data_IF_892366279370
#
_entry.id   IF_892366279370
#
_cell.length_a   1.000
_cell.length_b   1.000
_cell.length_c   1.000
_cell.angle_alpha   90.00
_cell.angle_beta   90.00
_cell.angle_gamma   90.00
#
_symmetry.space_group_name_H-M   'P 1'
#
loop_
_entity.id
_entity.type
_entity.pdbx_description
1 polymer ?
#
# COMPACT_ATOMS: atom_id res chain seq x y z
N UNK A 1 -1.11 -36.96 0.64
CA UNK A 1 -1.69 -36.04 -0.25
C UNK A 1 -1.74 -35.85 -1.55
N UNK A 2 -0.89 -36.80 -2.25
CA UNK A 2 -0.75 -36.36 -3.88
C UNK A 2 -2.08 -37.03 -4.56
N UNK A 3 -2.70 -37.41 -4.04
CA UNK A 3 -4.04 -38.19 -4.52
C UNK A 3 -4.76 -37.54 -4.87
N UNK A 4 -5.57 -36.34 -4.44
CA UNK A 4 -6.38 -35.88 -4.85
C UNK A 4 -6.70 -34.76 -6.13
N UNK A 5 -5.13 -34.80 -6.27
CA UNK A 5 -5.37 -33.90 -7.50
C UNK A 5 -5.53 -34.02 -8.91
N UNK A 6 -5.65 -35.25 -9.28
CA UNK A 6 -5.55 -35.95 -10.62
C UNK A 6 -7.10 -36.33 -11.01
N UNK A 7 -7.82 -35.77 -10.41
CA UNK A 7 -9.18 -35.95 -11.35
C UNK A 7 -10.04 -34.88 -11.77
N UNK A 8 -9.83 -33.73 -12.09
CA UNK A 8 -10.73 -32.95 -12.99
C UNK A 8 -9.88 -31.96 -13.53
N UNK A 9 -10.24 -31.69 -14.65
CA UNK A 9 -9.96 -31.11 -16.26
C UNK A 9 -8.65 -32.15 -16.94
N UNK A 10 -9.06 -32.44 -18.49
CA UNK A 10 -8.60 -32.42 -19.32
C UNK A 10 -8.36 -31.37 -20.29
N UNK A 11 -7.10 -31.08 -20.60
CA UNK A 11 -6.70 -30.24 -21.12
C UNK A 11 -5.24 -29.37 -20.20
N UNK A 12 -4.18 -29.60 -21.04
CA UNK A 12 -2.77 -28.94 -20.67
C UNK A 12 -2.63 -28.77 -18.85
N UNK A 13 -1.69 -30.10 -18.74
CA UNK A 13 -0.75 -29.58 -17.48
C UNK A 13 0.93 -29.15 -17.20
N UNK A 14 0.70 -28.03 -16.41
CA UNK A 14 1.39 -27.89 -16.42
C UNK A 14 2.51 -28.34 -15.14
N UNK A 15 3.43 -29.32 -15.16
CA UNK A 15 3.57 -29.81 -13.35
C UNK A 15 4.99 -28.54 -13.19
N UNK A 16 4.83 -28.12 -12.10
CA UNK A 16 5.38 -26.90 -10.95
C UNK A 16 6.80 -28.54 -10.52
N UNK A 17 8.12 -28.61 -10.68
CA UNK A 17 8.76 -29.64 -9.96
C UNK A 17 10.30 -28.49 -9.02
N UNK A 18 9.31 -28.04 -7.94
CA UNK A 18 10.62 -27.46 -6.71
C UNK A 18 11.97 -28.37 -6.56
N UNK A 19 13.31 -27.97 -7.19
CA UNK A 19 14.43 -28.79 -6.70
C UNK A 19 14.80 -29.10 -5.54
N UNK A 20 14.22 -30.23 -4.88
CA UNK A 20 14.61 -30.67 -4.16
C UNK A 20 14.27 -32.51 -4.28
N UNK A 21 15.58 -32.90 -4.92
CA UNK A 21 16.14 -34.45 -5.02
C UNK A 21 14.82 -35.21 -4.43
N UNK A 22 13.89 -35.48 -5.91
CA UNK A 22 13.16 -36.96 -5.75
C UNK A 22 12.81 -37.76 -7.58
N UNK A 23 13.78 -37.45 -7.77
CA UNK A 23 13.52 -38.22 -9.57
C UNK A 23 14.86 -39.12 -9.80
N UNK A 24 14.24 -40.09 -9.09
CA UNK A 24 15.01 -41.77 -8.75
C UNK A 24 13.79 -42.64 -8.38
N UNK A 25 13.06 -43.23 -9.73
CA UNK A 25 12.38 -44.50 -9.88
C UNK A 25 10.68 -44.03 -10.39
N UNK A 26 10.74 -43.83 -11.34
CA UNK A 26 9.64 -44.20 -12.37
C UNK A 26 9.54 -43.94 -13.91
N UNK A 27 10.14 -45.51 -14.45
CA UNK A 27 10.40 -45.34 -15.61
C UNK A 27 9.36 -45.65 -16.71
N UNK A 28 8.33 -45.51 -16.34
CA UNK A 28 7.12 -45.62 -17.14
C UNK A 28 6.39 -44.22 -17.20
N UNK A 29 7.12 -42.62 -17.34
CA UNK A 29 6.72 -41.71 -17.62
C UNK A 29 7.56 -41.39 -18.49
N UNK A 30 8.59 -41.34 -18.64
CA UNK A 30 9.72 -41.44 -19.93
C UNK A 30 8.94 -40.84 -21.15
N UNK A 31 8.28 -42.10 -21.32
CA UNK A 31 7.84 -41.89 -23.08
C UNK A 31 5.91 -41.22 -23.09
N UNK A 32 5.71 -40.76 -22.32
CA UNK A 32 4.75 -39.85 -22.94
C UNK A 32 4.65 -38.37 -22.50
N UNK A 33 5.96 -37.69 -22.05
CA UNK A 33 6.87 -36.28 -21.78
C UNK A 33 7.27 -35.53 -22.94
N UNK A 34 7.75 -36.61 -24.00
CA UNK A 34 8.69 -35.93 -25.43
C UNK A 34 8.13 -35.05 -26.57
N UNK A 35 7.13 -34.95 -26.12
CA UNK A 35 5.76 -33.77 -27.11
C UNK A 35 5.62 -32.48 -26.18
N UNK A 36 5.32 -32.76 -25.32
CA UNK A 36 5.38 -31.02 -23.94
C UNK A 36 6.36 -30.44 -23.66
N UNK A 37 6.22 -28.96 -24.53
CA UNK A 37 7.04 -28.13 -23.75
C UNK A 37 7.06 -27.88 -22.56
N UNK A 38 8.24 -28.72 -21.45
CA UNK A 38 8.48 -28.17 -20.36
C UNK A 38 9.58 -26.92 -20.16
N UNK A 39 8.53 -25.60 -20.30
CA UNK A 39 9.21 -24.55 -20.01
C UNK A 39 9.60 -24.69 -18.76
N UNK A 40 11.06 -24.59 -18.21
CA UNK A 40 11.87 -24.78 -17.00
C UNK A 40 11.78 -23.18 -16.92
N UNK A 41 11.30 -22.88 -16.21
CA UNK A 41 11.58 -21.40 -15.64
C UNK A 41 12.77 -21.27 -14.62
N UNK A 42 14.24 -21.04 -15.44
CA UNK A 42 15.33 -20.70 -14.59
C UNK A 42 14.82 -20.46 -12.90
N UNK A 43 15.11 -21.47 -12.03
CA UNK A 43 15.22 -20.97 -10.87
C UNK A 43 15.81 -19.62 -10.31
N UNK A 44 14.82 -18.66 -9.55
CA UNK A 44 15.81 -17.25 -9.39
C UNK A 44 17.50 -17.78 -9.48
N UNK A 45 17.84 -17.27 -9.92
CA UNK A 45 19.12 -16.52 -9.63
C UNK A 45 19.24 -15.72 -8.20
N UNK A 46 19.72 -16.56 -7.18
CA UNK A 46 20.15 -15.70 -5.91
C UNK A 46 20.09 -14.55 -6.33
N UNK A 47 18.89 -13.44 -5.86
CA UNK A 47 18.56 -12.09 -5.41
C UNK A 47 19.85 -11.04 -5.56
N UNK A 48 20.73 -11.07 -6.80
CA UNK A 48 21.29 -10.45 -7.35
C UNK A 48 22.21 -9.38 -5.91
N UNK A 49 22.90 -10.00 -5.31
CA UNK A 49 23.17 -8.78 -4.14
C UNK A 49 23.98 -8.17 -5.50
N UNK A 50 23.69 -7.28 -5.84
CA UNK A 50 24.35 -5.69 -6.28
C UNK A 50 25.42 -5.69 -5.21
N UNK A 51 26.28 -5.60 -5.59
CA UNK A 51 27.75 -5.28 -4.86
C UNK A 51 27.39 -3.83 -4.99
N UNK A 52 27.45 -3.20 -3.83
CA UNK A 52 27.01 -1.83 -3.66
C UNK A 52 28.50 -0.79 -4.40
N UNK A 53 27.80 -0.47 -5.61
CA UNK A 53 28.12 0.67 -6.33
C UNK A 53 27.76 1.61 -4.95
N UNK A 54 28.62 1.91 -3.63
CA UNK A 54 27.81 3.16 -3.79
C UNK A 54 28.76 4.40 -4.63
N UNK A 55 27.23 5.24 -4.73
CA UNK A 55 27.88 6.15 -5.15
C UNK A 55 26.63 6.66 -5.93
N UNK A 56 26.04 6.41 -6.88
CA UNK A 56 25.17 7.51 -8.22
C UNK A 56 23.52 7.57 -8.11
N UNK A 57 23.08 6.74 -7.79
CA UNK A 57 21.56 6.57 -8.12
C UNK A 57 20.50 7.39 -6.61
N UNK A 58 21.12 7.63 -5.33
CA UNK A 58 20.67 8.13 -4.58
C UNK A 58 20.79 9.41 -4.95
N UNK A 59 21.59 10.39 -6.06
CA UNK A 59 21.25 11.83 -5.96
C UNK A 59 19.69 12.22 -6.49
N UNK A 60 19.09 11.15 -6.77
CA UNK A 60 17.42 11.92 -7.40
C UNK A 60 16.46 10.74 -6.82
N UNK A 61 17.23 10.06 -5.36
CA UNK A 61 15.49 9.47 -4.30
C UNK A 61 14.95 10.93 -3.80
N UNK A 62 13.60 10.67 -4.10
CA UNK A 62 12.05 11.79 -3.19
C UNK A 62 12.50 11.33 -2.30
N UNK A 63 12.66 12.83 -1.32
CA UNK A 63 12.81 12.34 0.42
C UNK A 63 11.58 12.39 0.81
N UNK A 64 11.35 11.49 1.89
CA UNK A 64 9.83 11.28 2.11
C UNK A 64 10.11 11.05 3.90
N UNK A 65 9.26 11.36 4.31
CA UNK A 65 8.81 10.97 5.81
C UNK A 65 7.45 10.39 5.86
N UNK A 66 7.32 8.93 6.59
CA UNK A 66 6.08 8.09 6.63
C UNK A 66 4.90 8.46 7.70
N UNK A 67 4.04 9.00 7.65
CA UNK A 67 3.17 8.97 9.00
C UNK A 67 2.44 8.20 9.14
N UNK A 68 1.98 7.32 9.92
CA UNK A 68 1.48 6.01 9.94
C UNK A 68 0.91 5.62 11.36
N UNK A 69 -0.09 4.76 11.04
CA UNK A 69 -0.26 3.37 12.84
C UNK A 69 -0.58 2.11 12.47
N UNK A 70 0.42 1.77 12.22
CA UNK A 70 0.83 0.59 11.52
C UNK A 70 0.02 -0.56 11.63
N UNK A 71 -1.11 -0.79 10.87
CA UNK A 71 -1.73 -2.33 10.55
C UNK A 71 -1.21 -2.69 9.68
N UNK A 72 -1.77 -4.00 9.01
CA UNK A 72 -1.45 -4.48 7.76
C UNK A 72 -1.10 -4.03 6.95
N UNK A 73 -2.26 -3.28 6.02
CA UNK A 73 -1.90 -1.96 4.67
C UNK A 73 -0.74 -1.17 5.01
N UNK A 74 -0.74 -0.72 6.47
CA UNK A 74 0.38 0.23 6.60
C UNK A 74 1.42 -0.58 5.94
N UNK A 75 2.01 -2.03 6.69
CA UNK A 75 2.72 -2.72 6.80
C UNK A 75 3.12 -3.12 5.32
N UNK A 76 2.13 -3.20 4.35
CA UNK A 76 2.63 -3.48 3.03
C UNK A 76 3.10 -1.99 2.35
N UNK A 77 2.73 -1.22 2.96
CA UNK A 77 3.18 0.22 2.27
C UNK A 77 4.57 0.43 2.63
N UNK A 78 4.75 -0.05 4.23
CA UNK A 78 6.58 0.56 4.78
C UNK A 78 7.28 -0.64 3.92
N UNK A 79 6.77 -1.64 3.64
CA UNK A 79 7.91 -2.64 3.00
C UNK A 79 7.90 -2.31 1.43
N UNK A 80 6.80 -2.03 0.51
CA UNK A 80 7.16 -1.05 -0.73
C UNK A 80 8.08 0.32 -0.84
N UNK A 81 7.74 1.10 0.55
CA UNK A 81 8.33 2.59 0.54
C UNK A 81 9.83 1.86 0.64
N UNK A 82 10.33 1.16 1.33
CA UNK A 82 11.68 0.74 1.77
C UNK A 82 12.27 -0.01 0.88
N UNK A 83 11.59 -0.50 0.13
CA UNK A 83 12.01 -1.50 -0.96
C UNK A 83 12.54 -1.07 -2.59
N UNK A 84 11.46 0.61 -2.58
CA UNK A 84 11.56 1.26 -3.48
C UNK A 84 13.23 2.35 -3.56
N UNK A 85 14.13 1.81 -5.03
CA UNK A 85 14.88 2.94 -4.82
C UNK A 85 14.94 4.37 -5.06
N UNK A 86 13.45 4.66 -5.85
CA UNK A 86 12.89 6.15 -5.65
C UNK A 86 12.83 7.10 -4.51
N UNK A 87 12.45 6.30 -3.31
CA UNK A 87 12.68 6.92 -1.77
C UNK A 87 13.66 6.69 -1.16
N UNK A 88 13.73 7.69 -0.65
CA UNK A 88 14.90 8.12 0.62
C UNK A 88 13.78 8.41 1.59
N UNK A 89 13.88 7.53 2.85
CA UNK A 89 12.56 7.56 3.64
C UNK A 89 13.60 7.62 4.93
N UNK A 90 13.53 8.81 5.07
CA UNK A 90 14.43 9.72 6.20
C UNK A 90 13.80 9.69 7.93
N UNK A 91 12.79 9.44 7.64
CA UNK A 91 12.17 8.39 8.99
C UNK A 91 10.67 8.14 9.41
N UNK A 92 10.56 7.65 10.13
CA UNK A 92 8.72 6.92 10.20
C UNK A 92 7.97 7.58 11.73
N UNK A 93 7.33 8.48 11.19
CA UNK A 93 6.00 8.85 12.37
C UNK A 93 5.09 8.14 12.34
N UNK A 94 5.28 7.76 13.83
CA UNK A 94 3.68 6.63 14.90
C UNK A 94 2.92 7.51 15.13
N UNK A 95 1.35 7.45 14.88
CA UNK A 95 0.43 8.00 15.25
C UNK A 95 -0.40 6.72 15.53
N UNK A 96 -1.67 7.37 16.95
CA UNK A 96 -2.59 6.37 17.14
C UNK A 96 -3.94 6.48 15.72
N UNK A 97 -4.05 5.32 15.58
CA UNK A 97 -5.37 5.04 14.61
C UNK A 97 -5.63 3.73 14.80
N UNK A 98 -5.13 2.34 13.73
CA UNK A 98 -5.53 1.01 13.70
C UNK A 98 -5.30 0.19 15.25
N UNK A 99 -3.88 0.64 15.66
CA UNK A 99 -3.40 0.23 17.01
C UNK A 99 -2.81 1.59 17.69
N UNK A 100 -2.51 1.58 19.19
CA UNK A 100 -2.02 2.27 20.23
C UNK A 100 -0.66 2.60 19.23
N UNK A 101 -0.08 3.95 19.34
CA UNK A 101 1.03 4.45 18.86
C UNK A 101 2.10 3.54 19.43
N UNK A 102 1.76 3.35 20.44
CA UNK A 102 3.07 2.36 21.00
C UNK A 102 3.03 0.79 20.24
N UNK A 103 2.12 -0.12 20.18
CA UNK A 103 2.09 -1.08 19.36
C UNK A 103 2.37 -0.65 17.59
N UNK A 104 1.94 -0.04 17.10
CA UNK A 104 1.95 0.33 15.78
C UNK A 104 3.97 0.69 15.22
N UNK A 105 4.35 1.63 16.67
CA UNK A 105 5.57 2.12 16.54
C UNK A 105 6.77 0.45 16.37
N UNK A 106 5.75 -0.56 17.20
CA UNK A 106 6.67 -2.24 17.59
C UNK A 106 6.31 -2.55 16.10
N UNK A 107 5.41 -2.62 15.53
CA UNK A 107 5.03 -3.06 14.31
C UNK A 107 5.90 -2.27 12.92
N UNK A 108 5.88 -1.59 12.95
CA UNK A 108 6.78 -0.40 12.19
C UNK A 108 8.50 -1.26 12.22
N UNK A 109 8.97 -1.29 13.52
CA UNK A 109 10.19 -1.94 13.91
C UNK A 109 10.16 -3.51 13.05
N UNK A 110 8.93 -3.90 13.48
CA UNK A 110 9.24 -5.83 12.67
C UNK A 110 9.41 -5.30 11.13
N UNK A 111 8.84 -4.18 10.65
CA UNK A 111 9.19 -4.43 8.66
C UNK A 111 10.79 -3.97 8.88
N UNK A 112 11.05 -3.29 9.67
CA UNK A 112 12.46 -2.64 9.19
C UNK A 112 13.86 -3.76 9.96
N UNK A 113 13.14 -4.20 11.12
CA UNK A 113 13.76 -5.61 11.52
C UNK A 113 14.32 -6.89 10.23
N UNK A 114 12.86 -6.45 9.41
CA UNK A 114 12.48 -7.61 8.19
C UNK A 114 13.64 -7.34 7.58
N UNK A 115 13.53 -5.87 6.66
CA UNK A 115 14.50 -5.92 5.86
C UNK A 115 15.62 -5.36 5.77
N UNK A 116 16.24 -5.29 7.26
CA UNK A 116 17.74 -4.95 7.69
C UNK A 116 17.76 -3.74 7.63
N UNK A 117 16.64 -2.78 7.68
CA UNK A 117 16.86 -1.18 7.81
C UNK A 117 16.31 -0.23 9.08
N UNK A 118 17.26 -1.47 9.78
CA UNK A 118 17.05 -0.58 11.73
C UNK A 118 17.82 0.58 11.32
N UNK A 119 18.72 1.03 10.40
CA UNK A 119 18.84 2.48 10.82
C UNK A 119 18.18 3.75 10.21
N UNK A 120 16.59 2.86 9.70
CA UNK A 120 15.46 4.10 9.77
C UNK A 120 14.87 4.85 10.95
N UNK A 121 14.73 5.86 11.46
CA UNK A 121 14.43 5.93 12.78
C UNK A 121 12.42 6.15 12.56
N UNK A 122 12.50 5.70 13.81
CA UNK A 122 10.53 5.23 14.47
C UNK A 122 11.10 6.40 15.71
N UNK A 123 9.47 7.36 15.04
CA UNK A 123 9.19 8.24 16.49
C UNK A 123 7.70 7.68 16.51
N UNK A 124 7.48 8.31 17.95
CA UNK A 124 6.34 7.84 18.48
C UNK A 124 5.74 9.75 18.86
N UNK A 125 4.50 9.54 17.95
CA UNK A 125 3.58 10.80 17.84
C UNK A 125 2.56 10.81 18.84
N UNK A 126 1.18 11.42 18.42
CA UNK A 126 0.20 11.77 19.04
C UNK A 126 -0.93 9.81 19.43
N UNK A 127 -0.91 10.50 20.63
CA UNK A 127 -1.81 9.06 21.44
C UNK A 127 -3.00 9.23 21.51
N UNK A 128 -3.38 10.29 20.75
CA UNK A 128 -5.47 10.63 20.80
C UNK A 128 -5.20 11.07 19.80
N UNK A 129 -6.76 10.99 19.45
CA UNK A 129 -7.18 12.43 18.19
C UNK A 129 -7.21 13.63 19.02
N UNK A 130 -7.27 14.79 18.27
CA UNK A 130 -7.67 16.09 18.63
C UNK A 130 -7.99 16.63 19.67
N UNK A 131 -9.84 15.87 19.44
CA UNK A 131 -11.08 16.52 20.61
C UNK A 131 -11.65 15.01 20.55
N UNK A 132 -12.19 14.22 19.37
CA UNK A 132 -12.56 13.21 19.90
C UNK A 132 -12.19 11.85 20.50
N UNK A 133 -12.87 11.06 21.35
CA UNK A 133 -11.90 9.66 22.22
C UNK A 133 -11.23 8.55 21.16
N UNK A 134 -10.40 8.08 21.38
CA UNK A 134 -9.72 7.47 20.82
C UNK A 134 -10.35 6.00 19.98
N UNK A 135 -10.53 5.51 19.04
CA UNK A 135 -11.15 4.11 18.61
C UNK A 135 -9.79 3.58 17.68
N UNK A 136 -9.92 2.27 18.45
CA UNK A 136 -8.63 1.68 17.53
C UNK A 136 -9.59 0.55 16.22
N UNK A 137 -9.17 0.07 15.17
CA UNK A 137 -9.38 -1.10 14.24
C UNK A 137 -8.98 -2.04 14.66
N UNK A 138 -8.71 -2.77 16.13
CA UNK A 138 -8.60 -4.07 16.14
C UNK A 138 -9.32 -5.11 15.71
N UNK A 139 -10.88 -5.12 15.45
CA UNK A 139 -11.51 -5.93 14.77
C UNK A 139 -11.21 -5.87 12.94
N UNK A 140 -10.35 -5.18 12.99
CA UNK A 140 -9.78 -5.49 11.34
C UNK A 140 -9.04 -5.68 11.18
N UNK A 141 -7.52 -5.27 12.04
CA UNK A 141 -6.06 -5.70 12.20
C UNK A 141 -6.22 -6.46 12.77
N UNK A 142 -6.60 -6.72 13.66
CA UNK A 142 -6.19 -8.00 14.81
C UNK A 142 -5.27 -7.13 15.92
N UNK A 143 -5.80 -8.32 17.12
CA UNK A 143 -4.98 -7.70 18.62
C UNK A 143 -3.85 -6.97 18.53
N UNK A 144 -2.67 -7.76 17.60
CA UNK A 144 -1.49 -7.06 17.47
C UNK A 144 -1.25 -6.35 16.45
N UNK A 145 -2.55 -5.69 15.77
CA UNK A 145 -2.94 -5.11 14.36
C UNK A 145 -2.01 -5.43 13.44
N UNK A 146 -1.35 -7.07 13.25
CA UNK A 146 -0.96 -7.64 12.35
C UNK A 146 -1.37 -8.94 12.39
N UNK A 147 -2.60 -9.14 12.26
CA UNK A 147 -3.55 -10.52 11.94
C UNK A 147 -3.70 -11.12 13.12
N UNK A 148 -2.82 -11.41 13.89
CA UNK A 148 -2.73 -11.93 15.02
C UNK A 148 -1.94 -12.84 14.62
N UNK A 149 -0.48 -12.30 14.03
CA UNK A 149 0.91 -12.78 13.66
C UNK A 149 1.79 -12.92 14.87
N UNK A 150 1.52 -12.42 15.95
CA UNK A 150 2.39 -12.61 17.24
C UNK A 150 3.43 -12.50 16.53
N UNK A 151 4.13 -11.73 15.89
CA UNK A 151 5.66 -11.23 15.27
C UNK A 151 6.27 -11.04 16.65
N UNK A 152 7.92 -11.66 17.09
CA UNK A 152 8.77 -11.03 18.47
C UNK A 152 8.74 -9.42 18.06
N UNK A 153 9.00 -8.69 19.09
CA UNK A 153 9.72 -7.59 19.12
C UNK A 153 10.67 -7.44 18.92
N UNK A 154 11.35 -6.23 18.25
CA UNK A 154 12.42 -5.62 18.17
C UNK A 154 13.30 -5.65 19.33
N UNK A 155 14.57 -6.04 19.43
CA UNK A 155 15.25 -5.45 21.16
C UNK A 155 16.36 -4.81 20.78
N UNK A 156 16.97 -4.53 19.06
CA UNK A 156 17.92 -3.77 19.17
C UNK A 156 18.26 -2.39 19.01
N UNK A 157 16.61 -1.87 18.83
CA UNK A 157 16.58 -0.43 18.62
C UNK A 157 14.76 -0.20 19.62
N UNK A 158 14.72 1.12 19.49
CA UNK A 158 13.60 1.44 20.81
C UNK A 158 13.02 2.80 19.50
N UNK A 159 12.19 2.96 19.17
CA UNK A 159 11.22 3.91 19.00
C UNK A 159 11.87 5.43 19.71
N UNK A 160 11.67 6.65 19.08
CA UNK A 160 12.46 7.43 19.52
C UNK A 160 10.74 8.24 20.13
N UNK A 161 10.82 9.23 21.07
CA UNK A 161 10.05 9.91 21.05
C UNK A 161 9.83 11.36 20.55
N UNK A 162 9.00 11.91 20.49
CA UNK A 162 8.79 13.68 19.85
C UNK A 162 9.28 13.25 17.84
N UNK A 163 7.52 13.31 17.50
CA UNK A 163 7.46 12.63 16.18
C UNK A 163 7.40 13.86 15.42
N UNK A 164 6.74 15.12 16.34
CA UNK A 164 6.15 16.56 15.44
C UNK A 164 7.28 17.15 15.56
N UNK A 165 8.21 16.99 16.56
CA UNK A 165 9.46 18.04 16.68
C UNK A 165 10.60 17.10 15.67
N UNK A 166 10.69 16.23 15.11
CA UNK A 166 11.22 15.83 14.04
C UNK A 166 11.35 16.13 12.88
N UNK A 167 9.08 15.92 12.20
CA UNK A 167 9.01 16.53 10.85
C UNK A 167 9.08 17.77 11.07
N UNK A 168 9.42 18.63 12.24
CA UNK A 168 9.60 20.20 12.20
C UNK A 168 10.98 20.59 12.22
N UNK A 169 11.95 20.20 12.34
CA UNK A 169 13.17 20.00 11.84
C UNK A 169 13.62 19.49 10.97
N UNK A 170 13.13 17.86 10.52
CA UNK A 170 13.06 18.20 9.22
C UNK A 170 13.21 19.09 7.58
N UNK A 171 11.71 19.34 8.13
CA UNK A 171 11.06 20.27 7.06
C UNK A 171 11.67 21.52 7.29
N UNK A 172 12.60 22.18 8.54
CA UNK A 172 13.33 23.60 8.09
C UNK A 172 14.46 23.11 7.98
N UNK A 173 15.18 22.06 7.89
CA UNK A 173 16.49 21.95 7.61
C UNK A 173 16.15 20.98 5.62
N UNK A 174 15.50 20.80 5.13
CA UNK A 174 15.49 19.90 4.17
C UNK A 174 13.98 20.93 3.34
N UNK A 175 14.64 21.25 1.91
CA UNK A 175 13.52 21.61 1.11
C UNK A 175 12.93 20.41 0.37
N UNK A 176 11.38 19.82 0.00
CA UNK A 176 11.06 19.52 -1.15
C UNK A 176 10.67 18.04 -0.08
N UNK A 177 10.95 17.71 0.60
CA UNK A 177 10.66 16.62 1.53
C UNK A 177 8.88 16.52 1.67
N UNK A 178 8.48 15.46 1.15
CA UNK A 178 7.17 15.22 0.90
C UNK A 178 6.86 13.99 2.17
N UNK A 179 5.65 14.28 2.59
CA UNK A 179 4.92 13.33 4.00
C UNK A 179 3.98 12.30 2.90
N UNK A 180 4.16 11.27 3.27
CA UNK A 180 3.30 10.19 3.24
C UNK A 180 2.14 9.92 4.48
N UNK A 181 1.00 10.73 4.60
CA UNK A 181 0.28 10.14 5.62
C UNK A 181 -0.69 8.97 5.18
N UNK A 182 -0.11 8.14 6.05
CA UNK A 182 -1.61 6.78 5.90
C UNK A 182 -1.98 6.62 7.06
N UNK A 183 -1.98 7.10 7.90
CA UNK A 183 -3.14 7.06 9.23
C UNK A 183 -3.51 8.22 9.13
N UNK A 184 -4.45 8.66 10.34
CA UNK A 184 -5.21 9.86 11.19
C UNK A 184 -4.45 10.76 10.98
N UNK A 185 -4.35 12.16 10.51
CA UNK A 185 -3.72 13.38 10.32
C UNK A 185 -3.21 14.39 11.37
N UNK A 186 -3.75 13.54 12.67
CA UNK A 186 -3.36 14.38 13.99
C UNK A 186 -1.22 14.89 14.20
N UNK A 187 -0.66 13.92 13.64
CA UNK A 187 0.69 14.62 13.43
C UNK A 187 0.67 15.66 13.03
N UNK A 188 0.08 15.80 11.90
CA UNK A 188 0.29 16.75 10.43
C UNK A 188 -0.40 18.01 11.15
N UNK A 189 -1.85 17.60 12.16
CA UNK A 189 -2.20 19.10 12.53
C UNK A 189 -1.58 19.42 13.51
N UNK A 190 -0.98 18.73 14.33
CA UNK A 190 -0.18 19.09 15.59
C UNK A 190 1.41 20.03 14.70
N UNK A 191 1.86 19.71 13.82
CA UNK A 191 2.93 19.84 13.45
C UNK A 191 2.68 21.41 12.00
N UNK A 192 1.39 21.20 11.72
CA UNK A 192 0.82 22.77 11.18
C UNK A 192 0.93 23.52 12.72
N UNK A 193 -0.14 23.21 13.66
CA UNK A 193 -0.44 24.31 14.72
C UNK A 193 0.95 24.89 15.50
N UNK A 194 1.60 23.82 15.73
CA UNK A 194 2.74 23.84 16.50
C UNK A 194 3.91 24.93 15.72
N UNK A 195 4.52 24.65 14.39
CA UNK A 195 5.69 25.13 13.95
C UNK A 195 5.37 25.41 12.15
N UNK A 196 4.11 26.24 12.43
CA UNK A 196 3.80 26.57 11.20
C UNK A 196 4.82 27.06 10.07
N UNK A 197 5.95 27.77 10.69
CA UNK A 197 7.04 27.95 9.64
C UNK A 197 8.31 27.43 8.55
N UNK A 198 8.06 26.11 9.50
CA UNK A 198 8.57 24.26 8.83
C UNK A 198 7.76 24.18 7.25
N UNK A 199 6.54 24.58 7.30
CA UNK A 199 5.85 24.16 6.19
C UNK A 199 6.28 24.72 5.03
N UNK A 200 7.31 25.36 4.86
CA UNK A 200 8.10 26.09 3.93
C UNK A 200 9.16 24.55 2.99
N UNK A 201 9.44 24.10 4.11
CA UNK A 201 10.46 22.48 3.80
C UNK A 201 9.42 21.76 2.81
N UNK A 202 7.99 21.99 3.34
CA UNK A 202 6.92 20.35 2.56
C UNK A 202 7.54 20.31 1.02
N UNK A 203 7.51 19.12 0.42
CA UNK A 203 7.39 19.23 -1.01
C UNK A 203 6.01 18.94 -1.27
N UNK A 204 5.42 17.93 -1.06
CA UNK A 204 3.97 17.52 -1.17
C UNK A 204 3.15 16.72 0.07
N UNK A 205 2.13 16.97 0.42
CA UNK A 205 1.21 15.82 1.09
C UNK A 205 0.48 14.66 0.59
N UNK A 206 1.26 13.31 0.65
CA UNK A 206 -0.02 12.78 0.08
C UNK A 206 -0.55 11.92 1.29
N UNK A 207 -1.80 11.71 1.53
CA UNK A 207 -2.41 11.25 2.24
C UNK A 207 -3.45 9.93 2.00
N UNK A 208 -3.27 8.82 2.71
CA UNK A 208 -4.37 8.24 2.43
C UNK A 208 -5.24 7.98 3.61
N UNK A 209 -6.79 8.74 2.89
CA UNK A 209 -7.82 8.71 3.66
C UNK A 209 -8.85 9.29 2.97
N UNK A 210 -10.10 9.39 3.71
CA UNK A 210 -11.17 10.10 3.29
C UNK A 210 -12.37 9.26 1.63
N UNK A 211 -12.97 9.58 1.39
CA UNK A 211 -13.71 9.41 0.26
C UNK A 211 -14.47 10.50 -0.77
N UNK A 212 -14.87 10.47 -2.19
CA UNK A 212 -15.72 11.28 -2.65
C UNK A 212 -16.78 11.07 -3.18
N UNK A 213 -16.94 9.77 -4.01
CA UNK A 213 -18.01 9.33 -4.24
C UNK A 213 -18.53 7.83 -3.69
N UNK A 214 -17.18 6.99 -2.75
CA UNK A 214 -17.35 5.83 -2.10
C UNK A 214 -17.99 6.19 -0.82
N UNK A 215 -18.76 4.80 -0.65
CA UNK A 215 -19.35 5.13 0.59
C UNK A 215 -18.47 4.99 1.66
N UNK A 216 -18.42 5.54 3.15
CA UNK A 216 -17.41 4.75 3.93
C UNK A 216 -17.42 3.39 4.33
N UNK A 217 -16.00 3.28 5.46
CA UNK A 217 -15.62 2.07 5.31
C UNK A 217 -16.07 1.93 7.29
N UNK A 218 -16.20 2.55 8.14
CA UNK A 218 -16.41 2.90 9.66
C UNK A 218 -17.77 3.57 9.85
N UNK A 219 -18.20 4.61 8.53
CA UNK A 219 -19.58 4.91 8.98
C UNK A 219 -20.05 4.87 7.58
N UNK A 220 -21.60 5.34 7.16
CA UNK A 220 -22.12 5.32 6.11
C UNK A 220 -21.10 6.25 4.81
N UNK A 221 -20.28 7.58 5.45
CA UNK A 221 -20.35 8.51 4.70
C UNK A 221 -18.37 8.87 4.66
N UNK A 222 -17.77 8.13 5.68
CA UNK A 222 -16.77 8.39 6.52
C UNK A 222 -15.78 7.26 6.31
N UNK A 223 -14.63 7.42 5.71
CA UNK A 223 -13.62 6.47 6.09
C UNK A 223 -12.51 7.18 7.20
N UNK A 224 -12.27 5.59 7.68
CA UNK A 224 -11.64 5.51 8.98
C UNK A 224 -10.54 6.60 9.33
N UNK A 225 -9.15 6.86 8.40
CA UNK A 225 -8.57 7.76 9.07
C UNK A 225 -8.89 9.11 9.48
N UNK A 226 -9.90 9.85 8.40
CA UNK A 226 -10.36 10.74 8.65
C UNK A 226 -11.96 10.89 9.75
N UNK A 227 -12.48 9.78 9.47
CA UNK A 227 -13.39 9.15 11.08
C UNK A 227 -12.79 9.20 12.20
N UNK A 228 -11.63 9.00 12.36
CA UNK A 228 -10.63 9.04 13.87
C UNK A 228 -9.99 10.37 14.54
N UNK A 229 -10.04 10.98 13.52
CA UNK A 229 -9.80 12.43 13.80
C UNK A 229 -10.13 13.48 12.82
N UNK A 230 -10.97 14.00 12.58
CA UNK A 230 -11.93 14.51 11.77
C UNK A 230 -11.44 16.00 12.04
N UNK A 231 -11.67 16.55 13.18
CA UNK A 231 -10.65 17.87 13.62
C UNK A 231 -8.92 18.25 12.96
N UNK A 232 -8.78 17.09 13.00
CA UNK A 232 -7.26 17.31 12.49
C UNK A 232 -7.37 17.14 10.97
N UNK A 233 -7.84 16.34 10.08
CA UNK A 233 -8.22 16.23 9.13
C UNK A 233 -8.63 17.69 8.68
N UNK A 234 -9.84 18.03 9.41
CA UNK A 234 -10.27 19.88 8.78
C UNK A 234 -8.91 20.79 8.58
N UNK A 235 -8.12 20.90 9.89
CA UNK A 235 -6.94 21.10 10.33
C UNK A 235 -6.22 21.69 9.13
N UNK A 236 -5.78 20.61 8.98
CA UNK A 236 -5.01 20.06 7.37
C UNK A 236 -5.52 20.75 6.70
N UNK A 237 -6.84 20.48 5.95
CA UNK A 237 -7.62 20.73 4.74
C UNK A 237 -7.42 22.78 4.56
N UNK A 238 -7.97 23.45 5.97
CA UNK A 238 -7.97 24.67 6.12
C UNK A 238 -6.41 25.18 5.86
N UNK A 239 -5.59 24.68 6.58
CA UNK A 239 -4.37 24.97 6.55
C UNK A 239 -3.97 25.43 4.94
N UNK A 240 -4.13 24.17 3.75
CA UNK A 240 -3.38 24.61 2.57
C UNK A 240 -4.76 25.66 1.64
N UNK A 241 -5.44 26.06 2.25
CA UNK A 241 -5.99 27.13 1.74
C UNK A 241 -5.79 28.44 2.57
N UNK A 242 -5.75 28.33 3.69
CA UNK A 242 -4.90 29.43 4.85
C UNK A 242 -3.48 29.90 4.64
N UNK A 243 -2.39 29.05 4.51
CA UNK A 243 -0.88 29.26 4.28
C UNK A 243 -0.60 29.42 3.01
N UNK A 244 0.33 30.90 2.95
CA UNK A 244 0.30 31.18 1.26
C UNK A 244 1.54 30.05 0.94
N UNK A 245 2.37 29.37 1.32
CA UNK A 245 3.35 28.46 1.32
C UNK A 245 2.52 27.56 1.09
N UNK A 246 1.54 27.16 0.89
CA UNK A 246 1.09 25.58 0.92
C UNK A 246 -0.21 25.80 -0.10
N UNK A 247 -0.84 26.97 -0.56
CA UNK A 247 -1.77 27.45 -1.46
C UNK A 247 -1.50 26.83 -2.30
N UNK A 248 -0.28 26.89 -3.17
CA UNK A 248 0.32 26.90 -4.38
C UNK A 248 0.69 24.93 -4.64
N UNK A 249 0.11 24.56 -3.27
CA UNK A 249 0.25 22.72 -3.19
C UNK A 249 -1.04 21.99 -2.65
N UNK A 250 -0.87 21.10 -3.24
CA UNK A 250 -2.61 20.94 -3.06
C UNK A 250 -2.60 19.23 -2.19
N UNK A 251 -2.93 19.04 -1.50
CA UNK A 251 -3.54 17.47 -0.14
C UNK A 251 -4.02 16.43 -1.73
N UNK A 252 -2.69 15.80 -2.13
CA UNK A 252 -2.98 14.23 -2.90
C UNK A 252 -4.14 13.46 -1.83
N UNK A 253 -5.35 13.32 -2.09
CA UNK A 253 -6.21 12.56 -1.50
C UNK A 253 -6.43 11.20 -2.06
N UNK A 254 -5.59 10.37 -1.62
CA UNK A 254 -5.94 8.64 -1.69
C UNK A 254 -7.04 8.32 -0.92
N UNK A 255 -8.22 8.31 -1.85
CA UNK A 255 -9.51 7.69 -0.70
C UNK A 255 -9.82 6.56 -0.97
N UNK A 256 -10.52 5.82 -0.82
CA UNK A 256 -11.48 5.23 -0.84
C UNK A 256 -12.27 4.44 -2.57
N UNK A 257 -12.50 5.80 -3.03
CA UNK A 257 -13.07 5.63 -4.62
C UNK A 257 -11.32 4.97 -5.74
N UNK A 258 -10.64 4.85 -5.06
CA UNK A 258 -9.59 4.39 -5.55
C UNK A 258 -8.97 3.40 -5.01
N UNK A 259 -8.93 3.64 -3.65
CA UNK A 259 -8.03 2.59 -2.57
C UNK A 259 -9.17 1.01 -3.11
N UNK A 260 -10.29 1.01 -2.94
CA UNK A 260 -11.11 0.03 -3.17
C UNK A 260 -11.15 -0.79 -4.37
N UNK A 261 -10.37 -0.55 -5.24
CA UNK A 261 -9.93 -1.14 -6.81
C UNK A 261 -8.62 -2.15 -6.43
N UNK A 262 -8.12 -1.99 -5.25
CA UNK A 262 -6.55 -3.23 -4.72
C UNK A 262 -6.84 -3.98 -3.97
N UNK A 263 -7.40 -4.77 -5.04
CA UNK A 263 -7.66 -6.08 -3.73
C UNK A 263 -6.58 -6.95 -4.19
N UNK A 264 -5.82 -7.26 -2.68
CA UNK A 264 -4.78 -8.18 -2.58
C UNK A 264 -5.71 -9.75 -2.55
N UNK A 265 -5.66 -10.72 -3.20
CA UNK A 265 -6.39 -11.97 -3.42
C UNK A 265 -5.46 -13.52 -2.97
N UNK A 266 -6.21 -14.57 -2.63
CA UNK A 266 -5.03 -15.10 -2.13
C UNK A 266 -4.17 -16.02 -3.30
N UNK A 267 -4.60 -15.78 -4.29
CA UNK A 267 -3.83 -16.11 -5.32
C UNK A 267 -2.72 -15.54 -5.85
N UNK A 268 -2.46 -13.94 -5.75
CA UNK A 268 -1.46 -13.43 -4.95
C UNK A 268 -0.36 -13.70 -4.57
N UNK A 269 -0.85 -13.88 -3.38
CA UNK A 269 0.17 -14.28 -1.94
C UNK A 269 0.51 -15.36 -2.30
N UNK A 270 -0.15 -16.26 -3.45
CA UNK A 270 0.67 -17.43 -3.56
C UNK A 270 1.64 -17.35 -4.20
N UNK A 271 1.23 -16.54 -5.05
CA UNK A 271 2.11 -15.86 -6.70
C UNK A 271 3.33 -15.56 -5.82
N UNK A 272 3.33 -14.60 -4.90
CA UNK A 272 4.28 -13.34 -4.25
C UNK A 272 4.97 -15.19 -3.49
N UNK A 273 4.49 -15.62 -2.83
CA UNK A 273 5.44 -16.68 -2.01
C UNK A 273 6.37 -17.80 -2.43
N UNK A 274 6.01 -17.90 -4.21
CA UNK A 274 6.64 -18.02 -5.17
C UNK A 274 7.88 -17.36 -5.67
N UNK A 275 8.07 -16.32 -5.52
CA UNK A 275 8.96 -15.40 -5.64
C UNK A 275 10.02 -15.59 -4.44
N UNK A 276 9.43 -15.39 -3.10
CA UNK A 276 10.52 -15.03 -1.73
C UNK A 276 9.29 -16.14 -0.91
N UNK A 277 10.03 -17.41 -0.22
CA UNK A 277 9.67 -17.80 0.57
C UNK A 277 8.91 -17.46 1.50
N UNK A 278 9.95 -16.42 2.21
CA UNK A 278 10.31 -15.71 3.64
C UNK A 278 9.21 -14.56 3.29
N UNK A 279 9.27 -13.48 2.57
CA UNK A 279 8.94 -12.94 2.04
C UNK A 279 7.17 -12.55 1.86
N UNK A 280 6.79 -13.83 1.45
CA UNK A 280 5.74 -14.18 0.72
C UNK A 280 5.21 -15.13 2.15
N UNK A 281 5.56 -15.57 3.07
CA UNK A 281 4.87 -16.20 4.25
C UNK A 281 4.48 -15.01 4.99
N UNK A 282 5.29 -14.27 5.30
CA UNK A 282 5.25 -12.77 6.04
C UNK A 282 3.99 -12.47 5.90
N UNK A 283 3.85 -11.71 4.53
CA UNK A 283 2.56 -11.43 3.85
C UNK A 283 1.23 -11.72 4.15
N UNK A 284 1.17 -13.32 3.88
CA UNK A 284 0.55 -14.42 3.78
C UNK A 284 -0.07 -14.33 5.52
N UNK A 285 0.79 -14.23 6.58
CA UNK A 285 0.53 -14.72 7.70
C UNK A 285 -0.61 -13.30 8.45
N UNK A 286 0.28 -12.15 7.33
CA UNK A 286 -0.27 -10.49 8.10
C UNK A 286 -2.16 -10.56 7.46
N UNK A 287 -1.73 -10.85 6.36
CA UNK A 287 -2.87 -10.66 5.51
C UNK A 287 -4.44 -11.68 6.27
N UNK A 288 -4.19 -13.03 6.26
CA UNK A 288 -5.50 -13.88 6.56
C UNK A 288 -6.38 -13.42 7.29
N UNK A 289 -5.78 -12.52 8.18
CA UNK A 289 -7.37 -11.86 9.49
C UNK A 289 -8.03 -11.13 8.24
N UNK A 290 -7.14 -9.73 7.82
CA UNK A 290 -7.65 -9.08 6.68
C UNK A 290 -8.68 -9.99 6.01
N UNK A 291 -8.41 -11.24 5.21
CA UNK A 291 -8.93 -11.57 4.43
C UNK A 291 -10.27 -12.06 5.15
N UNK A 292 -10.28 -12.13 6.24
CA UNK A 292 -11.70 -12.65 6.82
C UNK A 292 -12.62 -11.54 7.32
N UNK A 293 -11.95 -10.79 7.77
CA UNK A 293 -12.71 -9.36 7.70
C UNK A 293 -13.25 -9.13 6.30
N UNK A 294 -12.36 -8.63 5.24
CA UNK A 294 -12.94 -7.79 4.09
C UNK A 294 -14.29 -9.34 3.46
N UNK A 295 -14.13 -10.50 4.13
CA UNK A 295 -15.00 -11.77 3.53
C UNK A 295 -16.57 -11.18 4.21
N UNK A 296 -16.43 -11.06 5.68
CA UNK A 296 -17.74 -10.94 6.23
C UNK A 296 -18.26 -9.20 6.09
N UNK A 297 -17.31 -8.15 6.27
CA UNK A 297 -17.96 -6.74 6.08
C UNK A 297 -18.57 -6.45 4.35
N UNK A 298 -17.22 -6.74 3.30
CA UNK A 298 -17.46 -6.58 2.01
C UNK A 298 -18.07 -7.67 0.82
N UNK A 299 -17.59 -8.68 1.52
CA UNK A 299 -18.06 -9.88 -0.01
C UNK A 299 -16.91 -10.10 -0.80
N UNK A 300 -15.61 -9.75 -0.08
CA UNK A 300 -14.28 -9.48 -1.33
C UNK A 300 -13.57 -11.12 -0.84
N UNK A 301 -13.21 -11.71 -1.50
CA UNK A 301 -12.29 -12.72 -1.20
C UNK A 301 -10.70 -12.18 -1.94
N UNK A 302 -10.63 -11.60 -0.68
CA UNK A 302 -9.16 -11.20 -0.50
C UNK A 302 -9.28 -10.00 0.49
N UNK A 303 -8.07 -8.91 0.34
CA UNK A 303 -8.81 -7.54 1.25
C UNK A 303 -8.21 -6.72 0.29
N UNK A 304 -8.79 -5.38 0.64
CA UNK A 304 -8.32 -3.95 0.15
C UNK A 304 -6.89 -4.14 0.71
N UNK A 305 -6.21 -3.40 0.02
CA UNK A 305 -4.13 -2.76 0.58
C UNK A 305 -5.07 -1.15 0.14
N UNK A 306 -4.61 -0.46 1.04
CA UNK A 306 -5.58 0.67 0.47
C UNK A 306 -3.98 1.31 0.62
N UNK A 307 -3.33 1.61 1.97
CA UNK A 307 -2.04 2.44 2.02
C UNK A 307 -0.72 2.17 1.11
N UNK A 308 -0.28 1.42 0.61
CA UNK A 308 -0.05 0.76 -0.80
C UNK A 308 0.35 1.34 -1.86
N UNK A 309 -1.42 2.04 -2.04
CA UNK A 309 -1.07 3.00 -3.14
C UNK A 309 -1.02 3.94 -3.41
N UNK A 310 -0.62 4.58 -1.95
CA UNK A 310 -0.46 6.00 -1.30
C UNK A 310 0.99 6.60 -1.68
N UNK A 311 2.06 5.38 -1.56
CA UNK A 311 3.34 5.25 -1.29
C UNK A 311 3.77 4.97 -2.92
N UNK A 312 2.88 4.25 -3.93
CA UNK A 312 2.85 4.14 -5.18
C UNK A 312 2.80 5.25 -5.96
N UNK A 313 1.58 5.98 -5.31
CA UNK A 313 1.05 7.39 -6.60
C UNK A 313 2.35 7.97 -6.12
N UNK A 314 2.80 8.34 -4.50
CA UNK A 314 4.04 9.37 -4.48
C UNK A 314 5.32 8.97 -5.55
N UNK A 315 5.27 7.68 -5.45
CA UNK A 315 6.89 7.79 -6.59
C UNK A 315 6.34 7.78 -7.81
N UNK A 316 4.73 7.38 -8.67
CA UNK A 316 4.54 7.74 -9.85
C UNK A 316 3.19 8.04 -9.53
N UNK A 317 3.01 9.53 -9.90
CA UNK A 317 1.60 10.07 -9.43
C UNK A 317 0.61 9.53 -11.04
N UNK A 318 1.24 8.72 -12.53
CA UNK A 318 0.51 8.87 -13.31
C UNK A 318 -0.38 7.13 -13.25
N UNK A 319 0.03 6.64 -12.05
CA UNK A 319 -0.98 5.58 -11.30
C UNK A 319 -2.42 5.77 -10.80
N UNK A 320 -2.49 7.17 -10.84
CA UNK A 320 -3.79 7.32 -10.60
C UNK A 320 -4.18 8.77 -11.54
N UNK A 321 -5.50 8.92 -11.79
CA UNK A 321 -5.86 10.23 -12.27
C UNK A 321 -7.07 10.63 -10.73
N UNK A 322 -7.31 12.08 -11.58
CA UNK A 322 -7.84 13.11 -10.14
C UNK A 322 -8.35 14.19 -10.86
N UNK A 323 -9.03 15.03 -9.74
CA UNK A 323 -9.35 16.67 -10.47
C UNK A 323 -9.11 17.72 -9.06
N UNK A 324 -8.55 18.53 -9.18
CA UNK A 324 -8.83 19.69 -8.18
C UNK A 324 -9.98 20.40 -8.00
N UNK A 325 -9.73 19.97 -6.37
CA UNK A 325 -11.00 20.71 -6.04
C UNK A 325 -11.04 21.30 -4.27
N UNK A 326 -11.65 22.71 -3.90
CA UNK A 326 -11.82 22.74 -2.53
C UNK A 326 -12.37 21.37 -1.81
N UNK A 327 -11.79 20.95 -0.58
CA UNK A 327 -12.12 19.87 0.32
C UNK A 327 -12.04 20.26 1.46
N UNK A 328 -13.18 19.91 2.85
CA UNK A 328 -12.98 20.13 4.03
C UNK A 328 -13.54 18.74 4.72
N UNK A 329 -13.72 18.81 5.83
CA UNK A 329 -13.98 17.62 6.50
C UNK A 329 -15.10 17.89 7.51
N UNK A 330 -16.17 16.99 7.82
CA UNK A 330 -17.12 17.34 8.81
C UNK A 330 -17.01 17.14 10.08
N UNK A 331 -17.04 17.44 11.10
CA UNK A 331 -16.38 17.54 12.67
C UNK A 331 -17.65 16.88 13.42
N UNK A 332 -18.60 17.30 13.01
CA UNK A 332 -19.66 17.33 13.68
C UNK A 332 -21.07 16.16 13.08
N UNK A 333 -22.32 15.79 13.84
CA UNK A 333 -23.44 15.23 13.35
C UNK A 333 -23.33 13.96 13.02
N UNK A 334 -24.46 13.71 11.94
CA UNK A 334 -24.17 12.47 11.57
C UNK A 334 -23.00 12.26 10.28
N UNK A 335 -22.72 12.97 9.43
CA UNK A 335 -21.98 12.81 8.66
C UNK A 335 -20.57 13.26 9.59
N UNK A 336 -19.97 12.84 10.54
CA UNK A 336 -19.00 13.41 11.20
C UNK A 336 -17.77 12.44 10.38
N UNK A 337 -16.38 12.94 9.96
CA UNK A 337 -15.93 12.33 9.35
C UNK A 337 -15.73 12.47 7.49
N UNK A 338 -16.86 12.78 7.47
CA UNK A 338 -17.25 12.94 5.83
C UNK A 338 -16.31 13.59 5.15
N UNK A 339 -15.58 13.11 4.23
CA UNK A 339 -15.17 14.28 3.22
C UNK A 339 -16.04 15.31 2.18
N UNK A 340 -15.82 16.80 2.53
CA UNK A 340 -17.12 17.18 1.65
C UNK A 340 -16.42 17.85 0.49
N UNK A 341 -15.98 17.43 -0.83
CA UNK A 341 -15.58 17.88 -2.20
C UNK A 341 -16.25 18.82 -2.68
N UNK A 342 -15.88 20.09 -3.00
CA UNK A 342 -16.59 20.76 -3.63
C UNK A 342 -15.87 20.63 -5.36
N UNK A 343 -16.77 19.17 -5.88
CA UNK A 343 -16.02 19.29 -6.96
C UNK A 343 -17.14 20.40 -8.06
N UNK A 344 -17.80 20.74 -8.23
CA UNK A 344 -18.76 21.36 -9.03
C UNK A 344 -18.13 23.37 -8.58
N UNK A 345 -16.93 23.76 -7.74
CA UNK A 345 -16.98 25.01 -7.21
C UNK A 345 -18.46 25.53 -6.71
N UNK A 346 -18.92 25.36 -5.97
CA UNK A 346 -20.61 25.72 -5.62
C UNK A 346 -19.72 26.97 -5.01
N UNK A 347 -18.44 27.04 -3.77
CA UNK A 347 -18.36 28.10 -2.88
C UNK A 347 -16.79 28.68 -3.30
N UNK A 348 -16.59 28.76 -4.56
CA UNK A 348 -16.38 29.82 -5.48
C UNK A 348 -14.52 29.62 -4.24
N UNK A 349 -13.95 28.91 -3.88
CA UNK A 349 -13.14 28.51 -3.13
C UNK A 349 -11.98 28.28 -3.69
N UNK A 350 -10.60 28.73 -3.06
CA UNK A 350 -9.60 28.10 -3.97
C UNK A 350 -8.98 26.76 -3.31
N UNK A 351 -8.96 26.10 -4.85
CA UNK A 351 -8.64 24.43 -4.60
C UNK A 351 -7.46 24.14 -3.72
N UNK A 352 -7.66 23.27 -2.87
CA UNK A 352 -6.41 22.67 -1.96
C UNK A 352 -6.34 21.77 -1.73
N UNK A 353 -6.85 20.67 -2.76
CA UNK A 353 -6.66 19.46 -2.71
C UNK A 353 -7.18 18.62 -4.12
N UNK A 354 -6.20 17.66 -4.38
CA UNK A 354 -6.45 16.83 -5.35
C UNK A 354 -7.08 15.70 -5.23
N UNK A 355 -7.91 15.32 -5.91
CA UNK A 355 -9.09 14.09 -5.84
C UNK A 355 -8.68 12.97 -6.50
N UNK A 356 -8.49 11.89 -6.09
CA UNK A 356 -7.77 10.50 -7.12
C UNK A 356 -9.16 9.69 -7.14
N UNK A 357 -9.82 9.64 -7.97
CA UNK A 357 -10.93 8.90 -8.94
C UNK A 357 -10.89 7.69 -9.65
N UNK A 358 -9.83 7.58 -10.22
CA UNK A 358 -9.41 6.77 -10.59
C UNK A 358 -7.64 5.97 -10.92
N UNK A 359 -7.57 4.93 -10.53
CA UNK A 359 -6.63 3.70 -10.75
C UNK A 359 -6.32 2.68 -11.51
N UNK A 360 -5.40 2.06 -12.21
CA UNK A 360 -5.11 0.98 -12.07
C UNK A 360 -4.74 -0.51 -11.98
N UNK A 361 -5.61 -1.45 -10.96
CA UNK A 361 -5.36 -2.03 -10.49
C UNK A 361 -4.00 -3.16 -10.95
N UNK A 362 -3.66 -3.72 -12.07
CA UNK A 362 -2.99 -4.63 -12.86
C UNK A 362 -1.88 -3.94 -12.76
N UNK A 363 -1.79 -2.25 -12.99
CA UNK A 363 -0.27 -1.33 -12.84
C UNK A 363 0.35 -1.53 -11.32
N UNK A 364 -1.05 -1.16 -10.68
CA UNK A 364 -0.44 -1.10 -9.61
C UNK A 364 -0.06 -2.30 -9.15
N UNK A 365 -0.44 -3.42 -8.45
CA UNK A 365 -0.13 -4.85 -8.69
C UNK A 365 1.36 -5.07 -9.03
N UNK A 366 1.46 -4.95 -10.50
CA UNK A 366 2.97 -5.05 -11.31
C UNK A 366 3.84 -4.02 -10.60
N UNK A 367 3.61 -2.86 -10.44
CA UNK A 367 4.77 -2.28 -9.27
C UNK A 367 4.77 -2.62 -7.99
N UNK A 368 3.48 -2.70 -7.43
CA UNK A 368 4.35 -3.03 -5.69
C UNK A 368 5.00 -4.60 -5.97
N UNK A 369 4.35 -6.02 -6.33
CA UNK A 369 5.05 -6.99 -6.57
C UNK A 369 6.51 -6.79 -7.26
N UNK A 370 6.95 -5.90 -8.18
CA UNK A 370 8.26 -5.56 -8.89
C UNK A 370 9.00 -5.03 -7.82
N UNK A 371 8.76 -3.79 -6.71
CA UNK A 371 9.47 -3.46 -5.85
C UNK A 371 9.50 -4.37 -4.82
N UNK A 372 9.00 -4.65 -4.76
CA UNK A 372 8.61 -5.41 -2.67
C UNK A 372 9.68 -6.67 -3.47
N UNK A 373 9.67 -7.43 -4.42
CA UNK A 373 10.57 -8.70 -4.61
C UNK A 373 11.86 -8.66 -5.45
N UNK A 374 11.96 -7.29 -6.20
CA UNK A 374 12.75 -7.21 -7.37
C UNK A 374 12.94 -8.45 -8.51
N UNK A 375 11.35 -8.79 -8.83
CA UNK A 375 10.78 -9.36 -9.64
C UNK A 375 11.10 -8.81 -11.15
N UNK A 376 11.91 -9.27 -12.50
CA UNK A 376 11.37 -8.54 -13.49
C UNK A 376 9.51 -8.27 -13.67
N UNK A 377 9.99 -6.70 -14.13
CA UNK A 377 8.27 -6.99 -14.58
C UNK A 377 8.04 -6.99 -15.63
N UNK A 378 8.71 -7.88 -16.61
CA UNK A 378 7.49 -8.20 -17.95
C UNK A 378 7.43 -9.90 -17.58
N UNK A 379 8.15 -10.31 -16.18
CA UNK A 379 7.70 -11.76 -15.99
C UNK A 379 6.62 -11.59 -15.14
N UNK A 380 6.46 -10.70 -13.86
CA UNK A 380 5.03 -10.15 -12.76
C UNK A 380 4.34 -9.81 -14.10
N UNK A 381 4.29 -9.20 -15.12
CA UNK A 381 2.79 -8.81 -15.84
C UNK A 381 2.87 -10.51 -16.51
N UNK A 382 3.31 -11.10 -16.96
CA UNK A 382 3.00 -12.32 -17.06
C UNK A 382 2.12 -12.97 -16.81
N UNK A 383 2.69 -13.17 -15.38
CA UNK A 383 1.40 -14.04 -13.77
C UNK A 383 0.21 -13.47 -14.14
N UNK A 384 0.54 -11.79 -13.83
CA UNK A 384 -0.61 -11.27 -13.47
C UNK A 384 -1.73 -11.12 -14.42
N UNK A 385 -2.28 -11.21 -15.47
CA UNK A 385 -2.77 -11.05 -16.50
C UNK A 385 -3.75 -12.44 -16.15
N UNK A 386 -3.03 -13.72 -15.62
CA UNK A 386 -3.52 -14.76 -16.06
C UNK A 386 -3.91 -14.92 -14.48
N UNK A 387 -3.87 -13.88 -13.72
CA UNK A 387 -4.25 -13.96 -12.25
C UNK A 387 -5.31 -13.01 -12.33
N UNK A 388 -5.44 -11.95 -12.77
CA UNK A 388 -6.26 -10.79 -12.24
C UNK A 388 -7.49 -10.98 -13.74
N UNK A 389 -7.28 -11.58 -14.49
CA UNK A 389 -8.21 -11.46 -15.70
C UNK A 389 -9.56 -12.25 -14.85
N UNK A 390 -10.70 -11.10 -15.28
CA UNK A 390 -12.30 -11.41 -15.15
C UNK A 390 -12.67 -12.49 -16.32
N UNK A 391 -13.84 -13.45 -16.21
CA UNK A 391 -14.09 -14.47 -16.59
C UNK A 391 -14.89 -13.48 -17.72
N UNK A 392 -14.86 -13.91 -19.41
CA UNK A 392 -15.71 -13.77 -20.02
C UNK A 392 -17.21 -13.82 -19.94
N UNK A 393 -17.29 -12.03 -20.37
CA UNK A 393 -18.78 -11.20 -20.25
C UNK A 393 -18.89 -10.01 -19.72
N UNK A 394 -17.55 -9.93 -18.57
CA UNK A 394 -17.51 -9.28 -17.81
C UNK A 394 -16.36 -7.98 -18.09
N UNK A 395 -16.41 -6.74 -17.61
CA UNK A 395 -15.43 -5.84 -17.41
C UNK A 395 -13.93 -6.47 -17.50
N UNK A 396 -13.65 -7.24 -18.59
CA UNK A 396 -11.86 -7.61 -18.55
C UNK A 396 -11.39 -6.50 -18.55
N UNK A 397 -10.28 -6.33 -17.44
CA UNK A 397 -9.89 -4.51 -17.25
C UNK A 397 -8.56 -5.08 -17.87
N UNK A 398 -7.57 -4.69 -18.58
CA UNK A 398 -6.81 -4.93 -19.99
C UNK A 398 -5.67 -3.51 -19.57
N UNK A 399 -4.62 -3.43 -19.58
CA UNK A 399 -3.88 -2.46 -19.87
C UNK A 399 -3.82 -1.96 -21.12
N UNK A 400 -3.87 -0.83 -21.03
CA UNK A 400 -4.10 0.31 -22.46
C UNK A 400 -3.14 0.17 -23.29
N UNK A 401 -1.83 -0.06 -23.05
CA UNK A 401 -0.66 -0.67 -24.02
C UNK A 401 -0.60 -2.00 -24.80
N UNK A 402 -1.73 -3.01 -24.51
CA UNK A 402 -1.10 -4.54 -25.32
C UNK A 402 -2.15 -4.42 -26.08
N UNK A 403 -2.00 -4.13 -27.21
CA UNK A 403 -2.51 -4.79 -28.62
C UNK A 403 -2.46 -6.00 -28.72
N UNK A 404 -1.38 -6.88 -28.03
CA UNK A 404 -0.88 -8.15 -28.37
C UNK A 404 -2.17 -9.30 -27.55
N UNK A 405 -2.24 -8.31 -26.37
CA UNK A 405 -3.05 -9.39 -25.66
C UNK A 405 -4.70 -9.87 -26.06
N UNK A 406 -5.02 -8.91 -26.83
CA UNK A 406 -6.27 -9.06 -27.29
C UNK A 406 -6.49 -9.88 -28.71
N UNK A 407 -5.31 -9.50 -29.35
CA UNK A 407 -5.11 -10.87 -30.74
C UNK A 407 -4.99 -12.41 -30.22
N UNK A 408 -3.91 -11.97 -28.99
CA UNK A 408 -3.71 -13.74 -28.12
C UNK A 408 -5.29 -14.52 -27.69
N UNK A 409 -6.16 -13.45 -26.99
CA UNK A 409 -7.71 -14.27 -26.88
C UNK A 409 -8.35 -14.62 -28.40
N UNK A 410 -8.41 -13.75 -29.22
CA UNK A 410 -8.73 -14.13 -30.25
C UNK A 410 -8.58 -15.35 -30.97
N UNK A 411 -7.14 -15.39 -30.90
CA UNK A 411 -6.58 -16.76 -31.44
C UNK A 411 -6.94 -18.20 -30.80
N UNK A 412 -7.32 -18.34 -29.41
CA UNK A 412 -7.96 -19.47 -28.66
C UNK A 412 -9.16 -19.38 -28.69
N UNK A 413 -10.18 -18.41 -29.48
CA UNK A 413 -11.69 -19.09 -28.96
C UNK A 413 -12.11 -20.02 -30.34
N UNK A 414 -11.30 -20.04 -31.39
CA UNK A 414 -11.09 -20.71 -33.12
C UNK A 414 -10.64 -21.66 -33.12
N UNK A 415 -10.58 -22.82 -31.90
CA UNK A 415 -10.26 -23.87 -32.41
C UNK A 415 -11.19 -25.25 -31.05
#
# INVERSE_FOLDING_TARGET
>A
MLYFLLHLYNRQFEIYVSSVGLVRELPSIKNQVSQSRIRVFPLLREPMRKKNRKGDWRMNAKKVIIDCDPGIDDVLALLLALRSPELDVLGITVVCGNVPTTQGAENALKVLALLERLDVPVYLGETKPLVRPYVDATDTHGADGLGESFLPNVTQVRPKECAIEFLAQTLSEQKGVSIIALGPLTNIARLIQDYPACLEGLGELVTMGGSYKSHGNCSPVAEYNYWCDPDAAKVVYEAFESYPTLRQKQIHMIGLDVTREIVLTPNLVEYMTCLSEEMGNFIRNITRFYFDFHWKQEGVIGCVINDPLAVAYCIDHSLCKGFSAYTTVETAGISLGQTVVDAHDFWKKEKNSHILTETDPYRFMTFFITHIFGADASDVRYVLRQIMVEDAGKRVWMPKDEEDYVEMLKGDVVK
#
